data_IF_429986840988
#
_entry.id   IF_429986840988
#
_cell.length_a   1.000
_cell.length_b   1.000
_cell.length_c   1.000
_cell.angle_alpha   90.00
_cell.angle_beta   90.00
_cell.angle_gamma   90.00
#
_symmetry.space_group_name_H-M   'P 1'
#
loop_
_entity.id
_entity.type
_entity.pdbx_description
1 polymer ?
#
# COMPACT_ATOMS: atom_id res chain seq x y z
N UNK A 1 -7.26 -9.79 17.66
CA UNK A 1 -6.39 -10.65 17.14
C UNK A 1 -6.75 -10.90 15.29
N UNK A 2 -6.08 -10.44 14.27
CA UNK A 2 -6.68 -10.41 13.05
C UNK A 2 -6.32 -11.70 12.36
N UNK A 3 -7.58 -12.00 11.19
CA UNK A 3 -7.14 -13.25 10.43
C UNK A 3 -5.65 -13.28 9.89
N UNK A 4 -5.22 -11.77 9.55
CA UNK A 4 -3.68 -12.04 9.04
C UNK A 4 -2.66 -12.62 9.92
N UNK A 5 -2.98 -12.30 11.03
CA UNK A 5 -1.78 -12.62 12.33
C UNK A 5 -1.88 -13.62 12.64
N UNK A 6 -3.34 -14.84 12.08
CA UNK A 6 -3.52 -15.88 12.92
C UNK A 6 -2.98 -17.03 11.33
N UNK A 7 -3.32 -16.41 10.35
CA UNK A 7 -2.31 -17.17 8.61
C UNK A 7 -0.69 -16.97 8.90
N UNK A 8 -0.59 -15.84 9.65
CA UNK A 8 1.31 -15.80 9.42
C UNK A 8 1.72 -17.09 10.41
N UNK A 9 1.16 -17.51 11.43
CA UNK A 9 1.29 -18.35 12.26
C UNK A 9 0.75 -19.90 12.17
N UNK A 10 0.68 -19.94 10.80
CA UNK A 10 0.15 -21.35 10.25
C UNK A 10 -1.21 -21.84 10.95
N UNK A 11 -1.76 -20.71 11.71
CA UNK A 11 -3.37 -21.03 12.71
C UNK A 11 -4.50 -20.59 11.62
N UNK A 12 -4.36 -20.59 10.53
CA UNK A 12 -5.50 -19.56 9.31
C UNK A 12 -5.53 -19.90 8.21
N UNK A 13 -6.41 -20.15 7.32
CA UNK A 13 -5.88 -19.82 6.05
C UNK A 13 -4.79 -18.97 5.11
N UNK A 14 -4.09 -19.29 4.55
CA UNK A 14 -3.15 -18.53 3.85
C UNK A 14 -3.34 -16.70 3.50
N UNK A 15 -2.30 -16.21 3.89
CA UNK A 15 -2.77 -14.96 3.60
C UNK A 15 -2.77 -14.15 2.17
N UNK A 16 -2.49 -14.91 1.29
CA UNK A 16 -2.85 -14.54 0.11
C UNK A 16 -4.25 -15.23 -0.29
N UNK A 17 -4.78 -16.50 -0.01
CA UNK A 17 -5.88 -16.38 0.45
C UNK A 17 -6.90 -15.55 0.85
N UNK A 18 -6.74 -15.36 1.93
CA UNK A 18 -7.51 -14.16 2.64
C UNK A 18 -7.77 -13.02 1.81
N UNK A 19 -6.99 -12.80 1.18
CA UNK A 19 -6.00 -10.84 0.91
C UNK A 19 -7.08 -10.86 -0.25
N UNK A 20 -6.50 -11.96 -1.73
CA UNK A 20 -7.26 -12.21 -2.92
C UNK A 20 -8.96 -12.30 -2.83
N UNK A 21 -9.05 -13.06 -1.71
CA UNK A 21 -10.79 -13.46 -2.06
C UNK A 21 -11.28 -12.96 -0.92
N UNK A 22 -10.87 -11.56 -0.64
CA UNK A 22 -11.51 -10.60 0.22
C UNK A 22 -12.39 -9.58 -0.65
N UNK A 23 -13.83 -10.00 -1.54
CA UNK A 23 -14.69 -8.32 -1.94
C UNK A 23 -14.14 -7.27 -1.43
N UNK A 24 -14.28 -7.22 0.02
CA UNK A 24 -13.96 -5.54 0.35
C UNK A 24 -12.41 -4.96 0.73
N UNK A 25 -11.48 -5.72 0.07
CA UNK A 25 -10.38 -5.48 0.35
C UNK A 25 -10.25 -4.88 -1.55
N UNK A 26 -10.69 -5.72 -2.13
CA UNK A 26 -10.96 -5.33 -3.36
C UNK A 26 -11.39 -4.04 -3.99
N UNK A 27 -12.43 -4.23 -3.47
CA UNK A 27 -13.41 -2.92 -4.01
C UNK A 27 -12.72 -2.11 -2.58
N UNK A 28 -12.32 -1.74 -1.56
CA UNK A 28 -11.21 -0.76 -1.22
C UNK A 28 -10.24 -0.50 -2.11
N UNK A 29 -9.70 -1.00 -2.67
CA UNK A 29 -8.66 -0.78 -3.68
C UNK A 29 -8.82 -0.02 -4.96
N UNK A 30 -9.89 -0.58 -5.38
CA UNK A 30 -10.96 -0.29 -6.37
C UNK A 30 -11.05 1.31 -6.50
N UNK A 31 -11.65 1.87 -4.68
CA UNK A 31 -12.19 2.55 -4.58
C UNK A 31 -11.19 3.86 -4.51
N UNK A 32 -10.11 3.68 -4.33
CA UNK A 32 -8.85 3.98 -3.89
C UNK A 32 -8.27 4.72 -5.39
N UNK A 33 -8.05 3.57 -6.70
CA UNK A 33 -7.57 4.17 -7.56
C UNK A 33 -8.56 5.26 -8.53
N UNK A 34 -10.32 4.82 -8.18
CA UNK A 34 -11.22 5.78 -8.66
C UNK A 34 -11.15 7.41 -7.96
N UNK A 35 -10.81 7.42 -6.59
CA UNK A 35 -10.60 8.56 -6.69
C UNK A 35 -9.20 9.79 -6.68
N UNK A 36 -8.13 8.65 -6.85
CA UNK A 36 -6.82 8.89 -7.58
C UNK A 36 -7.01 9.69 -8.77
N UNK A 37 -7.80 9.02 -9.70
CA UNK A 37 -8.17 8.90 -10.88
C UNK A 37 -8.93 10.81 -10.85
N UNK A 38 -10.09 10.15 -10.33
CA UNK A 38 -10.73 11.64 -10.14
C UNK A 38 -9.88 12.86 -10.15
N UNK A 39 -8.98 12.66 -9.18
CA UNK A 39 -7.73 13.59 -8.83
C UNK A 39 -6.84 13.98 -9.70
N UNK A 40 -7.15 13.33 -10.88
CA UNK A 40 -6.14 13.70 -11.75
C UNK A 40 -4.61 13.10 -11.71
N UNK A 41 -4.76 12.16 -10.79
CA UNK A 41 -3.81 10.97 -10.80
C UNK A 41 -2.20 11.60 -11.01
N UNK A 42 -1.97 12.49 -10.31
CA UNK A 42 -0.66 13.14 -9.72
C UNK A 42 0.42 12.35 -8.72
N UNK A 43 -0.16 11.93 -8.17
CA UNK A 43 0.49 11.38 -7.10
C UNK A 43 0.61 11.81 -5.47
N UNK A 44 -0.93 12.55 -5.63
CA UNK A 44 -1.26 12.92 -4.19
C UNK A 44 -2.74 12.99 -4.45
N UNK A 45 -3.76 12.81 -3.03
CA UNK A 45 -4.93 12.47 -3.02
C UNK A 45 -5.48 13.83 -2.97
N UNK A 46 -4.58 15.05 -2.64
CA UNK A 46 -5.08 16.35 -2.79
C UNK A 46 -4.46 17.19 -2.83
N UNK A 47 -4.36 17.19 -3.79
CA UNK A 47 -4.18 19.19 -5.03
C UNK A 47 -2.70 18.56 -5.12
N UNK A 48 -1.46 18.79 -5.07
CA UNK A 48 -0.58 18.81 -5.71
C UNK A 48 0.54 18.63 -4.32
N UNK A 49 -0.20 18.46 -2.68
CA UNK A 49 0.32 18.52 -1.61
C UNK A 49 0.92 16.91 -0.65
N UNK A 50 1.64 17.00 -0.25
CA UNK A 50 2.27 15.66 0.70
C UNK A 50 1.40 16.17 1.88
N UNK A 51 0.23 14.95 2.10
CA UNK A 51 -0.87 14.86 2.71
C UNK A 51 -0.75 13.63 3.83
N UNK A 52 -1.14 13.27 5.44
CA UNK A 52 -1.59 12.44 5.49
C UNK A 52 -1.75 11.18 4.95
N UNK A 53 -2.95 11.73 4.23
CA UNK A 53 -3.68 9.91 3.32
C UNK A 53 -2.63 9.48 2.49
N UNK A 54 -1.85 10.52 2.14
CA UNK A 54 -0.45 9.85 1.13
C UNK A 54 0.16 9.10 1.90
N UNK A 55 0.78 9.03 2.95
CA UNK A 55 1.32 8.59 4.06
C UNK A 55 0.83 7.34 3.69
N UNK A 56 -0.43 7.11 4.62
CA UNK A 56 -1.16 6.18 4.97
C UNK A 56 -1.25 4.99 3.54
N UNK A 57 -1.91 5.26 2.69
CA UNK A 57 -1.89 5.05 1.19
C UNK A 57 0.06 4.59 0.80
N UNK A 58 0.37 4.92 0.85
CA UNK A 58 2.22 4.22 1.20
C UNK A 58 2.15 3.48 1.62
N UNK A 59 2.16 3.45 3.19
CA UNK A 59 1.91 1.92 3.96
C UNK A 59 1.67 0.99 3.63
N UNK A 60 0.69 0.79 3.07
CA UNK A 60 -0.44 -0.02 2.34
C UNK A 60 0.26 -0.78 1.63
N UNK A 61 0.44 0.19 0.49
CA UNK A 61 1.49 -0.50 -0.84
C UNK A 61 2.50 -1.02 -0.41
N UNK A 62 3.75 -0.10 0.38
CA UNK A 62 4.84 -0.85 0.84
C UNK A 62 4.79 -2.23 1.79
N UNK A 63 3.64 -2.38 2.40
CA UNK A 63 3.30 -3.37 3.17
C UNK A 63 3.16 -4.87 2.63
N UNK A 64 2.94 -4.57 1.48
CA UNK A 64 2.59 -5.62 0.23
C UNK A 64 2.86 -5.79 -1.21
N UNK A 65 3.97 -5.02 -1.46
CA UNK A 65 4.64 -4.86 -2.65
C UNK A 65 5.53 -5.94 -2.77
N UNK A 66 6.51 -6.00 -1.83
CA UNK A 66 7.31 -6.81 -1.82
C UNK A 66 6.79 -8.36 -1.10
N UNK A 67 5.83 -8.56 -0.42
CA UNK A 67 5.41 -9.35 0.35
C UNK A 67 5.12 -10.74 -0.58
N UNK A 68 6.20 -11.66 -1.01
CA UNK A 68 5.95 -12.83 -1.65
C UNK A 68 4.93 -13.62 -2.24
N UNK A 69 3.61 -13.99 -1.00
CA UNK A 69 2.50 -13.96 -1.64
C UNK A 69 1.33 -13.33 -1.84
N UNK A 70 1.63 -11.92 -2.16
CA UNK A 70 0.85 -10.78 -2.73
C UNK A 70 1.79 -10.19 -3.70
N UNK A 71 2.52 -10.86 -4.72
CA UNK A 71 3.76 -10.01 -5.63
C UNK A 71 2.81 -9.81 -6.67
N UNK A 72 2.78 -8.72 -6.87
CA UNK A 72 2.04 -8.20 -7.72
C UNK A 72 0.45 -7.59 -7.89
N UNK A 73 -0.12 -7.66 -6.57
CA UNK A 73 -1.01 -7.13 -6.03
C UNK A 73 -1.32 -5.70 -6.47
N UNK A 74 -0.21 -5.13 -5.96
CA UNK A 74 -0.02 -3.74 -6.15
C UNK A 74 0.98 -3.48 -7.66
N UNK A 75 0.60 -3.30 -8.39
CA UNK A 75 1.83 -3.15 -9.66
C UNK A 75 1.12 -1.66 -11.16
N UNK A 76 1.97 -1.72 -12.01
CA UNK A 76 1.57 -0.74 -12.73
C UNK A 76 0.25 -0.64 -13.61
N UNK A 77 -0.34 -2.48 -13.72
CA UNK A 77 -0.76 -3.30 -14.16
C UNK A 77 -2.20 -3.23 -13.54
N UNK A 78 -2.05 -2.78 -12.63
CA UNK A 78 -3.68 -3.33 -11.40
C UNK A 78 -3.94 -2.32 -10.48
N UNK A 79 -2.97 -0.93 -10.30
CA UNK A 79 -3.03 -0.27 -9.27
C UNK A 79 -1.90 0.41 -9.86
N UNK A 80 -1.89 1.34 -11.05
CA UNK A 80 -0.99 2.68 -12.00
C UNK A 80 -1.16 3.80 -10.87
N UNK A 81 -2.01 4.20 -10.31
CA UNK A 81 -2.06 5.52 -9.17
C UNK A 81 -1.31 5.24 -7.73
N UNK A 82 -1.86 4.01 -7.39
CA UNK A 82 -1.64 3.72 -5.78
C UNK A 82 0.29 3.32 -6.11
N UNK A 83 0.31 2.93 -7.42
CA UNK A 83 1.93 3.18 -7.40
C UNK A 83 2.40 4.25 -7.93
N UNK A 84 1.60 4.94 -8.05
CA UNK A 84 2.03 6.45 -7.73
C UNK A 84 2.37 7.68 -6.96
N UNK A 85 1.28 7.03 -6.04
CA UNK A 85 1.59 7.61 -4.39
C UNK A 85 2.98 7.55 -3.77
N UNK A 86 2.90 5.82 -4.14
CA UNK A 86 4.04 5.25 -3.52
C UNK A 86 5.33 5.58 -4.07
N UNK A 87 5.90 5.69 -5.40
CA UNK A 87 6.68 6.54 -6.18
C UNK A 87 7.06 8.23 -5.40
N UNK A 88 5.59 8.78 -5.04
CA UNK A 88 5.85 10.03 -5.03
C UNK A 88 6.28 10.14 -3.48
N UNK A 89 5.86 9.65 -2.56
CA UNK A 89 6.22 9.45 -1.21
C UNK A 89 7.58 8.83 -0.53
N UNK A 90 7.82 7.56 -1.41
CA UNK A 90 9.06 7.36 -1.21
C UNK A 90 10.15 7.62 -1.56
N UNK A 91 10.06 8.95 -2.29
CA UNK A 91 11.20 9.87 -3.13
C UNK A 91 10.85 11.25 -2.15
N UNK A 92 10.41 11.06 -1.28
CA UNK A 92 10.81 12.47 0.00
C UNK A 92 11.79 12.34 0.55
N UNK A 93 12.78 12.95 0.51
CA UNK A 93 13.86 13.25 1.29
C UNK A 93 13.91 13.25 3.17
N UNK A 94 12.47 13.35 3.91
CA UNK A 94 12.67 13.18 5.12
C UNK A 94 11.81 11.67 5.38
N UNK A 95 11.45 11.09 4.67
CA UNK A 95 11.10 9.54 4.17
C UNK A 95 12.17 8.57 4.55
N UNK A 96 13.03 8.92 3.21
CA UNK A 96 14.52 8.36 3.08
C UNK A 96 14.96 8.02 3.76
N UNK A 97 15.05 9.60 5.07
CA UNK A 97 15.74 9.47 5.60
C UNK A 97 15.95 8.81 6.95
N UNK A 98 13.89 8.54 7.38
CA UNK A 98 13.39 8.00 8.50
C UNK A 98 13.75 6.29 8.07
N UNK A 99 13.43 5.71 6.76
CA UNK A 99 13.65 4.34 6.09
C UNK A 99 15.24 3.71 6.61
N UNK A 100 16.17 4.45 6.61
CA UNK A 100 17.43 4.50 7.23
C UNK A 100 17.84 4.41 8.75
N UNK A 101 17.11 5.12 9.58
CA UNK A 101 17.05 5.63 10.58
C UNK A 101 16.88 4.17 11.50
N UNK A 102 17.53 4.35 12.48
CA UNK A 102 17.48 3.49 13.79
C UNK A 102 15.82 3.61 14.25
N UNK A 103 15.09 4.11 13.87
CA UNK A 103 13.46 4.42 14.27
C UNK A 103 12.79 3.35 13.55
N UNK A 104 13.38 2.82 12.02
CA UNK A 104 12.63 2.16 11.38
C UNK A 104 12.85 0.78 12.49
N UNK A 105 11.79 -0.02 12.56
CA UNK A 105 11.41 -1.10 13.41
C UNK A 105 11.29 -2.52 12.04
N UNK A 106 12.02 -2.32 10.93
CA UNK A 106 11.88 -2.90 10.39
C UNK A 106 13.32 -3.83 9.21
N UNK A 107 14.56 -2.71 10.53
CA UNK A 107 16.09 -3.10 10.07
C UNK A 107 16.21 -4.95 9.88
#
# INVERSE_FOLDING_TARGET
MSAVFMAERGLGEPVEKTVLNNDAIKNGIKYQEEILTNNGSNGHYMNDKLTYVDIIAYCLVESYIDFPPLKGFFSNETTPNLIKVYKTVSSNPEIVEYLKSEKRLAN
#
